data_IF_511862082708
#
_entry.id   IF_511862082708
#
_cell.length_a   1.000
_cell.length_b   1.000
_cell.length_c   1.000
_cell.angle_alpha   90.00
_cell.angle_beta   90.00
_cell.angle_gamma   90.00
#
_symmetry.space_group_name_H-M   'P 1'
#
loop_
_entity.id
_entity.type
_entity.pdbx_description
1 polymer ?
#
# COMPACT_ATOMS: atom_id res chain seq x y z
N UNK A 1 -22.32 -3.09 -21.23
CA UNK A 1 -21.64 -1.69 -20.87
C UNK A 1 -19.99 -2.27 -21.94
N UNK A 2 -19.47 -1.25 -23.38
CA UNK A 2 -18.66 -1.85 -23.87
C UNK A 2 -17.28 -0.98 -23.42
N UNK A 3 -16.11 -1.48 -22.69
CA UNK A 3 -15.22 -0.29 -22.36
C UNK A 3 -14.11 -0.45 -23.46
N UNK A 4 -13.73 0.55 -23.16
CA UNK A 4 -12.38 0.22 -24.43
C UNK A 4 -11.47 0.44 -23.61
N UNK A 5 -10.45 -0.63 -23.63
CA UNK A 5 -9.25 -0.53 -23.08
C UNK A 5 -8.10 -0.05 -23.88
N UNK A 6 -6.98 0.25 -23.81
CA UNK A 6 -5.65 0.45 -24.64
C UNK A 6 -4.76 -0.91 -23.86
N UNK A 7 -4.58 -1.54 -24.85
CA UNK A 7 -3.99 -2.42 -24.27
C UNK A 7 -2.13 -1.98 -25.34
N UNK A 8 -1.53 -2.59 -24.78
CA UNK A 8 0.36 -2.51 -24.85
C UNK A 8 0.70 -3.77 -26.56
N UNK A 9 0.99 -3.54 -27.22
CA UNK A 9 1.12 -4.67 -28.32
C UNK A 9 1.89 -5.98 -27.37
N UNK A 10 2.92 -5.44 -26.41
CA UNK A 10 2.94 -6.73 -25.29
C UNK A 10 2.24 -7.50 -24.72
N UNK A 11 1.01 -7.24 -24.33
CA UNK A 11 -0.71 -7.64 -23.65
C UNK A 11 -1.32 -8.32 -24.41
N UNK A 12 -1.74 -7.28 -25.88
CA UNK A 12 -2.33 -8.03 -27.43
C UNK A 12 -1.52 -9.07 -27.27
N UNK A 13 -0.45 -9.43 -27.73
CA UNK A 13 0.50 -10.48 -28.48
C UNK A 13 0.16 -12.11 -27.16
N UNK A 14 0.18 -11.16 -25.52
CA UNK A 14 0.24 -12.08 -25.00
C UNK A 14 -1.24 -13.05 -25.02
N UNK A 15 -2.60 -12.34 -24.92
CA UNK A 15 -3.78 -12.82 -24.58
C UNK A 15 -3.94 -13.40 -26.03
N UNK A 16 -3.62 -13.21 -27.00
CA UNK A 16 -3.45 -13.90 -28.34
C UNK A 16 -3.10 -15.24 -28.68
N UNK A 17 -1.89 -15.34 -27.92
CA UNK A 17 -1.03 -16.61 -27.17
C UNK A 17 -1.47 -17.46 -26.24
N UNK A 18 -2.24 -16.75 -25.44
CA UNK A 18 -3.01 -17.61 -24.55
C UNK A 18 -4.28 -18.43 -24.66
N UNK A 19 -4.94 -17.87 -25.71
CA UNK A 19 -6.06 -18.31 -26.43
C UNK A 19 -5.82 -19.27 -27.62
N UNK A 20 -4.88 -19.09 -28.98
CA UNK A 20 -3.90 -19.81 -29.20
C UNK A 20 -3.77 -21.31 -28.97
N UNK A 21 -3.04 -21.05 -27.80
CA UNK A 21 -2.86 -22.69 -26.51
C UNK A 21 -3.79 -23.16 -26.46
N UNK A 22 -4.89 -22.57 -26.65
CA UNK A 22 -6.43 -23.24 -25.94
C UNK A 22 -6.15 -23.22 -24.11
N UNK A 23 -5.52 -21.78 -23.61
CA UNK A 23 -6.38 -21.71 -22.61
C UNK A 23 -7.34 -20.94 -22.04
N UNK A 24 -7.77 -20.60 -23.09
CA UNK A 24 -9.07 -20.03 -23.00
C UNK A 24 -9.35 -20.50 -24.46
N UNK A 25 -11.10 -19.88 -24.69
CA UNK A 25 -11.81 -20.25 -25.55
C UNK A 25 -11.42 -19.20 -26.52
N UNK A 26 -11.47 -18.00 -26.20
CA UNK A 26 -11.74 -16.48 -26.69
C UNK A 26 -10.65 -15.90 -26.43
N UNK A 27 -9.79 -15.18 -26.77
CA UNK A 27 -9.48 -13.56 -26.35
C UNK A 27 -10.00 -12.36 -25.03
N UNK A 28 -11.23 -12.71 -25.60
CA UNK A 28 -12.52 -12.27 -24.11
C UNK A 28 -12.44 -12.67 -23.24
N UNK A 29 -12.19 -14.12 -22.77
CA UNK A 29 -11.89 -14.67 -21.72
C UNK A 29 -10.90 -14.50 -21.11
N UNK A 30 -9.73 -14.43 -21.71
CA UNK A 30 -8.49 -14.47 -21.30
C UNK A 30 -7.88 -13.02 -20.62
N UNK A 31 -8.99 -12.48 -21.40
CA UNK A 31 -8.98 -10.61 -20.54
C UNK A 31 -9.63 -10.48 -19.89
N UNK A 32 -11.09 -10.97 -19.73
CA UNK A 32 -12.01 -11.25 -18.56
C UNK A 32 -10.99 -11.75 -17.44
N UNK A 33 -10.47 -12.57 -17.20
CA UNK A 33 -10.16 -13.53 -16.83
C UNK A 33 -8.45 -12.47 -16.20
N UNK A 34 -7.77 -12.09 -16.96
CA UNK A 34 -6.70 -11.22 -16.44
C UNK A 34 -7.69 -9.97 -15.52
N UNK A 35 -8.64 -9.25 -15.87
CA UNK A 35 -9.26 -8.56 -14.79
C UNK A 35 -10.26 -9.11 -13.39
N UNK A 36 -10.22 -10.31 -13.55
CA UNK A 36 -10.99 -10.68 -12.34
C UNK A 36 -9.84 -10.93 -11.03
N UNK A 37 -9.16 -11.36 -11.77
CA UNK A 37 -7.46 -11.73 -11.45
C UNK A 37 -7.04 -10.36 -10.54
N UNK A 38 -6.64 -9.03 -11.06
CA UNK A 38 -6.37 -7.78 -10.93
C UNK A 38 -7.49 -7.66 -9.83
N UNK A 39 -8.63 -7.45 -9.93
CA UNK A 39 -9.53 -6.95 -9.07
C UNK A 39 -9.49 -7.54 -7.74
N UNK A 40 -9.44 -9.42 -7.71
CA UNK A 40 -9.04 -10.21 -6.35
C UNK A 40 -7.85 -9.31 -6.31
N UNK A 41 -6.68 -9.05 -7.05
CA UNK A 41 -5.11 -8.76 -6.18
C UNK A 41 -5.33 -7.18 -5.58
N UNK A 42 -6.25 -6.54 -6.20
CA UNK A 42 -6.50 -5.25 -5.78
C UNK A 42 -7.54 -5.45 -4.09
N UNK A 43 -8.86 -6.59 -3.93
CA UNK A 43 -9.35 -6.64 -3.19
C UNK A 43 -8.82 -7.24 -1.84
N UNK A 44 -7.46 -8.22 -2.33
CA UNK A 44 -6.61 -9.12 -1.68
C UNK A 44 -5.21 -8.50 -0.93
N UNK A 45 -5.25 -7.10 -1.96
CA UNK A 45 -4.48 -5.87 -0.91
C UNK A 45 -4.97 -5.52 0.32
N UNK A 46 -4.52 -6.08 0.87
CA UNK A 46 -5.10 -5.62 2.65
C UNK A 46 -5.07 -4.14 2.60
N UNK A 47 -5.94 -3.66 2.41
CA UNK A 47 -6.03 -1.82 3.22
C UNK A 47 -6.17 -2.27 4.61
N UNK A 48 -5.09 -2.59 5.24
CA UNK A 48 -5.03 -3.61 6.51
C UNK A 48 -3.56 -3.67 7.10
N UNK A 49 -2.43 -3.19 7.35
CA UNK A 49 -0.94 -3.45 7.46
C UNK A 49 -1.26 -2.41 8.49
N UNK A 50 -2.22 -1.94 9.02
CA UNK A 50 -2.23 -1.18 10.18
C UNK A 50 -3.70 -0.97 10.78
N UNK A 51 -3.32 -2.22 12.15
CA UNK A 51 -4.40 -2.41 12.51
C UNK A 51 -5.03 -1.22 13.30
N UNK A 52 -6.35 -0.81 13.86
CA UNK A 52 -7.32 0.52 14.35
C UNK A 52 -6.40 0.61 15.43
N UNK A 53 -5.95 -0.38 16.23
CA UNK A 53 -5.28 -0.10 17.14
C UNK A 53 -3.54 0.56 17.47
N UNK A 54 -3.48 0.06 16.29
CA UNK A 54 -1.80 0.84 15.93
C UNK A 54 -2.18 2.12 15.09
N UNK A 55 -2.83 2.35 14.23
CA UNK A 55 -4.08 4.02 13.79
C UNK A 55 -3.64 4.56 15.36
N UNK A 56 -4.80 3.82 16.39
CA UNK A 56 -4.85 4.77 17.42
C UNK A 56 -4.21 5.28 18.53
N UNK A 57 -2.60 4.71 18.20
CA UNK A 57 -1.50 4.32 19.12
C UNK A 57 -0.83 5.86 18.23
N UNK A 58 -0.73 5.68 16.87
CA UNK A 58 0.02 6.46 16.45
C UNK A 58 -0.14 7.53 16.90
N UNK A 59 -1.84 8.22 16.69
CA UNK A 59 -2.62 9.23 16.77
C UNK A 59 -2.14 10.26 18.00
N UNK A 60 -2.09 9.13 19.06
CA UNK A 60 -1.98 9.40 20.47
C UNK A 60 -0.61 10.00 20.61
N UNK A 61 0.42 9.54 20.21
CA UNK A 61 1.94 9.57 20.00
C UNK A 61 1.90 11.34 19.23
N UNK A 62 1.38 11.72 18.37
CA UNK A 62 1.30 12.45 17.38
C UNK A 62 0.52 13.15 17.67
N UNK A 63 -0.49 13.67 19.02
CA UNK A 63 -1.06 14.75 19.57
C UNK A 63 -0.15 15.10 20.99
N UNK A 64 0.31 14.27 21.46
CA UNK A 64 1.45 14.27 22.88
C UNK A 64 2.71 14.89 22.14
N UNK A 65 3.58 14.53 21.00
CA UNK A 65 4.40 15.50 20.39
C UNK A 65 3.95 16.66 19.85
N UNK A 66 2.67 17.11 19.36
CA UNK A 66 2.28 18.30 19.01
C UNK A 66 2.31 19.32 20.05
N UNK A 67 2.04 19.10 21.31
CA UNK A 67 1.78 19.43 22.68
C UNK A 67 2.76 19.80 23.32
N UNK A 68 3.92 19.06 22.88
CA UNK A 68 5.19 19.08 23.60
C UNK A 68 5.88 20.20 23.02
N UNK A 69 5.36 20.37 21.58
CA UNK A 69 6.23 21.17 20.59
C UNK A 69 5.48 22.77 20.93
N UNK A 70 3.83 22.73 21.15
CA UNK A 70 3.37 24.25 21.68
C UNK A 70 3.75 24.55 23.07
N UNK A 71 4.23 23.64 23.53
CA UNK A 71 4.54 24.25 25.15
C UNK A 71 6.27 24.15 25.24
N UNK A 72 6.67 23.87 24.42
CA UNK A 72 8.12 24.14 23.81
C UNK A 72 9.24 23.33 24.57
N UNK A 73 8.32 21.78 25.27
CA UNK A 73 8.91 20.46 25.62
C UNK A 73 9.48 20.07 24.59
N UNK A 74 10.90 21.01 23.48
CA UNK A 74 11.30 19.88 22.84
C UNK A 74 12.33 20.19 23.04
N UNK A 75 13.44 18.95 23.27
CA UNK A 75 15.19 19.23 23.48
C UNK A 75 15.42 19.17 22.32
N UNK A 76 16.86 19.84 22.03
CA UNK A 76 17.94 19.85 21.08
C UNK A 76 18.69 18.18 21.16
N UNK A 77 19.17 17.87 20.05
CA UNK A 77 19.55 16.46 20.01
C UNK A 77 20.57 16.28 21.47
N UNK A 78 21.42 17.58 20.89
CA UNK A 78 22.65 17.32 22.39
C UNK A 78 22.26 17.34 23.62
N UNK A 79 20.65 18.54 23.61
CA UNK A 79 20.53 17.47 25.45
C UNK A 79 19.65 16.33 25.58
N UNK A 80 18.90 16.29 24.42
CA UNK A 80 18.30 14.16 24.84
C UNK A 80 19.69 13.78 24.79
N UNK A 81 20.30 13.81 24.08
CA UNK A 81 21.95 12.72 24.39
C UNK A 81 22.37 12.65 25.36
N UNK A 82 23.29 13.71 25.97
CA UNK A 82 23.02 14.52 27.48
C UNK A 82 22.21 13.84 28.25
N UNK A 83 21.17 13.59 28.13
CA UNK A 83 19.36 13.43 29.26
C UNK A 83 19.57 11.67 29.12
N UNK A 84 19.58 10.95 28.24
CA UNK A 84 19.66 9.92 27.62
C UNK A 84 20.97 9.27 28.69
N UNK A 85 22.34 9.60 28.10
CA UNK A 85 23.38 9.35 28.92
C UNK A 85 23.32 9.49 30.27
N UNK A 86 23.36 10.46 31.40
CA UNK A 86 22.96 10.22 32.30
C UNK A 86 21.75 9.29 32.98
N UNK A 87 21.20 8.63 32.47
CA UNK A 87 19.71 7.94 32.78
C UNK A 87 20.56 6.13 32.91
N UNK A 88 21.57 6.18 32.38
CA UNK A 88 22.21 4.86 31.94
C UNK A 88 23.16 4.80 32.25
N UNK A 89 24.21 5.68 33.12
CA UNK A 89 24.84 5.47 34.30
C UNK A 89 24.53 4.96 35.88
#
# INVERSE_FOLDING_TARGET
MNIALKLTAAQEAWIEAAAARGAFATPEEALTSIIDHGIVALDTEPDDDKDEAELAFVRARLAEAEDDIAHGRILSREDSEARIAALIE
#
